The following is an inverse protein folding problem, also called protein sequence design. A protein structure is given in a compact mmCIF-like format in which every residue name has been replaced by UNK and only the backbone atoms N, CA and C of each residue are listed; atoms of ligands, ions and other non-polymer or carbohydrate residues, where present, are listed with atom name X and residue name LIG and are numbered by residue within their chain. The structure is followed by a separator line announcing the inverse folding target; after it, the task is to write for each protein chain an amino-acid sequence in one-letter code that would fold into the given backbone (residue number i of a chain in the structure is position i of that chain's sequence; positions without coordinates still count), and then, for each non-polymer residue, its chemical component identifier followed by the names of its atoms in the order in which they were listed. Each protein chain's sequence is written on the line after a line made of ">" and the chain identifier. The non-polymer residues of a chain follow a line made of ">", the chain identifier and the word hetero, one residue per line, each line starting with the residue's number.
data_IF_633853281906
#
_entry.id   IF_633853281906
#
_cell.length_a   1.000
_cell.length_b   1.000
_cell.length_c   1.000
_cell.angle_alpha   90.00
_cell.angle_beta   90.00
_cell.angle_gamma   90.00
#
_symmetry.space_group_name_H-M   'P 1'
#
loop_
_entity.id
_entity.type
_entity.pdbx_description
1 polymer ?
#
# COMPACT_ATOMS: atom_id res chain seq x y z
N UNK A 1 -2.35 -16.35 0.09
CA UNK A 1 -2.34 -14.68 0.42
C UNK A 1 -1.83 -13.78 -0.51
N UNK A 2 -2.01 -12.89 -0.98
CA UNK A 2 -0.87 -12.22 -1.88
C UNK A 2 0.22 -11.13 -1.43
N UNK A 3 1.75 -11.48 -1.41
CA UNK A 3 2.93 -10.71 -1.03
C UNK A 3 3.22 -9.58 -2.35
N UNK A 4 2.95 -8.08 -1.67
CA UNK A 4 3.21 -6.89 -2.22
C UNK A 4 4.85 -6.36 -1.56
N UNK A 5 5.28 -6.40 -2.70
CA UNK A 5 6.62 -5.97 -2.35
C UNK A 5 6.61 -4.07 -2.91
N UNK A 6 7.02 -3.75 -1.99
CA UNK A 6 6.50 -2.13 -2.65
C UNK A 6 7.86 -1.35 -2.99
N UNK A 7 7.66 -0.21 -3.31
CA UNK A 7 8.79 0.68 -4.44
C UNK A 7 8.28 2.25 -3.95
N UNK A 8 9.01 2.69 -3.27
CA UNK A 8 8.78 4.33 -2.87
C UNK A 8 9.82 5.11 -4.05
N UNK A 9 8.81 6.07 -4.63
CA UNK A 9 9.24 6.92 -5.37
C UNK A 9 9.44 8.12 -5.02
N UNK A 10 10.82 9.02 -5.05
CA UNK A 10 11.16 9.99 -4.48
C UNK A 10 12.91 10.23 -5.19
N UNK A 11 12.07 11.60 -5.24
CA UNK A 11 13.49 12.67 -6.63
C UNK A 11 13.76 11.31 -6.97
N UNK A 12 13.07 10.67 -8.76
CA UNK A 12 13.25 10.01 -8.94
C UNK A 12 14.12 8.76 -9.01
N UNK A 13 13.82 8.30 -7.79
CA UNK A 13 15.36 6.64 -7.06
C UNK A 13 13.70 6.04 -6.45
N UNK A 14 14.10 4.60 -6.52
CA UNK A 14 13.73 4.15 -5.37
C UNK A 14 14.13 4.21 -4.43
N UNK A 15 13.72 4.41 -2.82
CA UNK A 15 14.25 4.61 -1.57
C UNK A 15 12.67 3.68 -0.35
N UNK A 16 13.72 4.09 1.01
CA UNK A 16 12.80 3.73 1.79
C UNK A 16 12.83 4.84 3.08
N UNK A 17 11.74 5.59 3.56
CA UNK A 17 11.69 6.18 4.49
C UNK A 17 11.86 5.74 5.81
N UNK A 18 12.95 5.90 6.90
CA UNK A 18 12.79 5.37 7.85
C UNK A 18 11.45 5.78 8.97
N UNK A 19 10.71 5.01 9.54
CA UNK A 19 8.79 5.57 10.01
C UNK A 19 8.60 6.69 9.36
N UNK A 20 8.61 6.70 7.81
CA UNK A 20 8.00 7.94 7.27
C UNK A 20 8.46 8.93 6.96
N UNK A 21 9.46 8.92 7.58
CA UNK A 21 10.36 10.73 7.69
C UNK A 21 11.09 11.25 6.63
N UNK A 22 10.86 11.92 5.31
CA UNK A 22 11.53 12.00 4.20
C UNK A 22 12.72 12.30 4.28
N UNK A 23 13.37 13.13 5.53
CA UNK A 23 14.80 13.26 5.80
C UNK A 23 15.86 11.88 5.90
N UNK A 24 15.37 11.40 6.36
CA UNK A 24 16.21 9.71 6.67
C UNK A 24 15.91 8.50 5.52
N UNK A 25 16.22 8.81 4.19
CA UNK A 25 15.96 7.95 3.46
C UNK A 25 17.07 6.79 3.00
N UNK A 26 16.77 5.74 2.47
CA UNK A 26 17.73 5.14 2.37
C UNK A 26 17.18 5.01 0.86
N UNK A 27 18.65 4.62 -0.27
CA UNK A 27 18.61 4.75 -1.63
C UNK A 27 18.65 3.36 -2.31
N UNK A 28 17.71 2.69 -2.61
CA UNK A 28 18.10 1.31 -3.20
C UNK A 28 18.23 0.86 -4.55
N UNK A 29 17.44 2.01 -4.93
CA UNK A 29 17.93 1.89 -6.52
C UNK A 29 17.31 3.42 -7.18
N UNK A 30 19.09 3.59 -8.26
CA UNK A 30 18.47 4.54 -8.63
C UNK A 30 17.65 5.04 -9.87
N UNK A 31 17.49 3.89 -10.81
CA UNK A 31 15.73 4.18 -11.35
C UNK A 31 15.18 2.92 -10.45
N UNK A 32 13.88 3.56 -10.42
CA UNK A 32 13.08 2.70 -9.48
C UNK A 32 12.13 1.55 -10.30
N UNK A 33 12.48 1.84 -11.61
CA UNK A 33 11.63 0.79 -13.14
C UNK A 33 12.54 -0.54 -12.56
N UNK A 34 14.01 -0.47 -12.52
CA UNK A 34 15.13 -1.46 -12.20
C UNK A 34 14.70 -2.11 -11.17
N UNK A 35 14.23 -1.35 -9.65
CA UNK A 35 13.54 -2.15 -8.62
C UNK A 35 12.10 -3.12 -8.74
N UNK A 36 11.57 -2.52 -9.36
CA UNK A 36 9.93 -3.32 -9.99
C UNK A 36 10.17 -4.10 -10.90
N UNK A 37 11.33 -4.22 -12.05
CA UNK A 37 11.49 -5.59 -12.58
C UNK A 37 12.30 -6.54 -11.87
N UNK A 38 13.26 -6.30 -10.46
CA UNK A 38 13.70 -7.09 -10.03
C UNK A 38 12.88 -7.81 -9.02
N UNK A 39 11.91 -7.36 -8.40
CA UNK A 39 10.73 -7.87 -7.50
C UNK A 39 9.52 -8.39 -8.32
N UNK A 40 9.48 -8.51 -9.48
CA UNK A 40 8.63 -9.39 -10.80
C UNK A 40 9.29 -10.69 -11.28
N UNK A 41 10.63 -10.74 -11.24
CA UNK A 41 11.76 -11.55 -11.38
C UNK A 41 11.65 -12.44 -10.31
N UNK A 42 11.87 -11.75 -9.14
CA UNK A 42 11.39 -12.76 -7.98
C UNK A 42 10.33 -13.46 -7.59
N UNK A 43 9.25 -13.15 -8.76
CA UNK A 43 7.61 -13.98 -8.74
C UNK A 43 6.92 -13.07 -7.56
N UNK A 44 7.21 -11.44 -7.96
CA UNK A 44 6.17 -10.89 -7.43
C UNK A 44 4.75 -10.90 -8.12
N UNK A 45 3.64 -10.85 -7.38
CA UNK A 45 2.17 -11.37 -8.05
C UNK A 45 1.55 -9.99 -8.59
N UNK A 46 2.09 -9.22 -7.68
CA UNK A 46 1.58 -7.31 -7.24
C UNK A 46 2.60 -6.48 -7.06
N UNK A 47 3.01 -5.05 -7.90
CA UNK A 47 3.71 -4.51 -6.75
C UNK A 47 3.00 -3.32 -6.55
N UNK A 48 3.53 -2.98 -5.60
CA UNK A 48 2.76 -1.60 -4.57
C UNK A 48 3.48 -0.40 -4.76
N UNK A 49 3.56 0.48 -4.99
CA UNK A 49 3.96 1.59 -5.21
C UNK A 49 3.64 3.29 -4.80
N UNK A 50 4.33 3.64 -4.25
CA UNK A 50 3.89 4.53 -3.44
C UNK A 50 4.77 6.28 -4.25
N UNK A 51 4.20 7.03 -4.83
CA UNK A 51 4.88 8.28 -4.96
C UNK A 51 5.27 9.22 -4.04
N UNK A 52 5.98 9.61 -3.51
CA UNK A 52 6.36 10.02 -2.42
C UNK A 52 6.25 11.71 -2.57
N UNK A 53 7.26 12.12 -3.99
CA UNK A 53 7.07 13.00 -4.62
C UNK A 53 5.65 13.70 -5.14
N UNK A 54 5.08 12.89 -5.45
CA UNK A 54 3.46 13.41 -6.10
C UNK A 54 2.67 13.77 -4.67
N UNK A 55 2.88 13.53 -3.27
CA UNK A 55 2.94 14.59 -2.21
C UNK A 55 2.87 15.69 -2.15
N UNK A 56 4.20 16.09 -2.80
CA UNK A 56 4.71 17.28 -2.85
C UNK A 56 5.30 17.85 -4.44
N UNK A 57 4.13 18.72 -4.62
CA UNK A 57 4.31 18.86 -5.80
C UNK A 57 5.38 18.40 -7.86
N UNK A 58 5.92 17.34 -7.50
CA UNK A 58 6.64 16.60 -8.48
C UNK A 58 5.99 15.71 -9.36
N UNK A 59 4.68 16.21 -9.42
CA UNK A 59 3.66 14.88 -9.98
C UNK A 59 3.87 14.38 -11.69
N UNK A 60 4.49 15.63 -12.32
CA UNK A 60 5.19 15.06 -13.85
C UNK A 60 6.16 13.98 -13.77
N UNK A 61 7.18 14.29 -12.77
CA UNK A 61 8.34 13.31 -13.31
C UNK A 61 7.71 11.74 -12.50
N UNK A 62 7.50 11.57 -11.82
CA UNK A 62 6.93 10.60 -11.18
C UNK A 62 6.07 9.89 -11.88
N UNK A 63 4.92 10.53 -12.77
CA UNK A 63 4.31 10.02 -13.51
C UNK A 63 4.76 9.37 -14.74
N UNK A 64 5.82 9.53 -14.96
CA UNK A 64 6.28 8.92 -16.35
C UNK A 64 7.54 7.87 -16.00
N UNK A 65 7.67 7.95 -14.65
CA UNK A 65 8.63 6.60 -13.99
C UNK A 65 7.51 5.52 -13.45
N UNK A 66 5.90 5.84 -13.21
CA UNK A 66 5.48 5.30 -12.74
C UNK A 66 5.13 4.44 -13.94
N UNK A 67 4.39 5.43 -15.50
CA UNK A 67 4.32 4.63 -16.79
C UNK A 67 5.78 3.39 -17.53
N UNK A 68 6.63 3.96 -16.76
CA UNK A 68 7.65 2.78 -17.24
C UNK A 68 7.31 1.47 -16.71
N UNK A 69 7.31 1.93 -15.91
CA UNK A 69 6.86 0.62 -14.65
C UNK A 69 5.81 -0.18 -15.12
N UNK A 70 4.81 0.55 -15.51
CA UNK A 70 3.58 -0.17 -15.84
C UNK A 70 3.63 -1.13 -17.18
N UNK A 71 4.38 -0.22 -18.04
CA UNK A 71 4.71 -0.68 -19.48
C UNK A 71 5.80 -2.33 -19.81
N UNK A 72 6.67 -2.13 -18.53
CA UNK A 72 7.65 -2.89 -18.23
C UNK A 72 7.68 -3.96 -17.79
N UNK A 73 6.84 -4.28 -16.87
CA UNK A 73 6.07 -5.65 -16.12
C UNK A 73 4.99 -5.88 -16.68
N UNK A 74 4.94 -7.03 -16.37
CA UNK A 74 3.99 -7.55 -16.80
C UNK A 74 2.47 -7.99 -15.42
N UNK A 75 3.12 -7.86 -14.11
CA UNK A 75 1.93 -7.90 -13.33
C UNK A 75 1.69 -6.44 -12.99
N UNK A 76 0.60 -6.42 -12.26
CA UNK A 76 -0.71 -5.29 -12.02
C UNK A 76 0.04 -4.35 -11.12
N UNK A 77 -0.01 -3.20 -11.27
CA UNK A 77 0.68 -1.84 -9.96
C UNK A 77 -0.67 -1.92 -9.50
N UNK A 78 -0.71 -1.52 -8.03
CA UNK A 78 -1.16 -0.67 -7.04
C UNK A 78 -0.29 0.76 -6.85
N UNK A 79 -1.19 1.86 -7.07
CA UNK A 79 -0.15 3.45 -6.69
C UNK A 79 -1.08 4.16 -5.47
N UNK A 80 -0.30 4.65 -4.61
CA UNK A 80 -0.62 5.67 -3.52
C UNK A 80 0.86 6.69 -3.55
N UNK A 81 0.06 8.28 -3.03
CA UNK A 81 0.64 8.94 -3.47
C UNK A 81 -0.10 10.34 -3.87
N UNK A 82 0.00 11.22 -3.96
CA UNK A 82 -0.05 12.59 -4.44
C UNK A 82 -1.41 12.69 -4.82
N UNK A 83 -2.33 11.82 -5.11
CA UNK A 83 -3.96 11.79 -5.55
C UNK A 83 -4.81 12.46 -5.07
N UNK A 84 -5.19 13.89 -5.54
CA UNK A 84 -6.03 14.84 -4.74
C UNK A 84 -7.04 15.47 -5.51
N UNK A 85 -7.19 14.59 -6.79
CA UNK A 85 -8.19 14.99 -7.50
C UNK A 85 -8.75 14.01 -8.70
N UNK A 86 -9.81 14.05 -9.24
CA UNK A 86 -10.15 13.40 -10.40
C UNK A 86 -9.06 12.95 -11.68
N UNK A 87 -8.47 14.47 -12.04
CA UNK A 87 -7.70 14.67 -13.13
C UNK A 87 -6.16 13.67 -12.67
N UNK A 88 -5.94 13.62 -11.70
CA UNK A 88 -4.85 13.12 -11.47
C UNK A 88 -4.80 11.51 -11.48
N UNK A 89 -5.71 11.12 -10.52
CA UNK A 89 -6.42 9.83 -10.45
C UNK A 89 -6.33 9.16 -12.12
N UNK A 90 -7.05 9.93 -12.93
CA UNK A 90 -7.39 9.35 -14.64
C UNK A 90 -5.67 9.34 -15.27
N UNK A 91 -5.24 10.57 -14.88
CA UNK A 91 -4.12 10.25 -15.54
C UNK A 91 -2.89 9.38 -15.03
N UNK A 92 -2.66 8.90 -13.55
CA UNK A 92 -2.09 7.50 -13.40
C UNK A 92 -3.13 5.90 -14.23
N UNK A 93 -4.01 6.39 -14.61
CA UNK A 93 -5.03 4.92 -14.61
C UNK A 93 -4.25 4.99 -16.39
N UNK A 94 -4.35 6.51 -17.12
CA UNK A 94 -3.70 6.46 -18.42
C UNK A 94 -2.11 6.05 -18.23
N UNK A 95 -1.37 6.04 -17.48
CA UNK A 95 -0.34 5.75 -17.20
C UNK A 95 -0.35 4.25 -17.04
N UNK A 96 -1.23 3.28 -16.59
CA UNK A 96 -1.21 1.99 -16.72
C UNK A 96 -1.51 1.70 -15.45
N UNK A 97 -1.71 1.89 -14.66
CA UNK A 97 -2.41 2.14 -13.38
C UNK A 97 -3.31 0.97 -12.81
N UNK A 98 -3.25 -0.22 -12.52
CA UNK A 98 -4.21 -0.96 -12.39
C UNK A 98 -5.60 -0.62 -11.08
N UNK A 99 -4.88 -0.11 -10.23
CA UNK A 99 -5.56 0.48 -9.23
C UNK A 99 -5.06 1.57 -8.40
N UNK A 100 -5.50 2.33 -7.66
CA UNK A 100 -5.17 3.62 -6.76
C UNK A 100 -5.60 3.73 -5.05
N UNK A 101 -4.64 3.95 -4.50
CA UNK A 101 -4.72 3.80 -2.96
C UNK A 101 -5.01 5.00 -2.67
N UNK A 102 -6.01 6.21 -2.21
CA UNK A 102 -6.40 6.99 -1.56
C UNK A 102 -6.08 6.71 0.02
N UNK A 103 -5.29 8.16 0.43
CA UNK A 103 -5.32 8.41 2.18
C UNK A 103 -6.45 9.02 2.39
N UNK A 104 -5.21 10.07 2.61
CA UNK A 104 -5.63 11.65 3.12
C UNK A 104 -7.29 12.43 2.82
N UNK A 105 -7.20 12.20 1.27
CA UNK A 105 -8.20 12.56 0.29
C UNK A 105 -9.87 11.91 1.23
N UNK A 106 -9.69 10.64 1.35
CA UNK A 106 -10.78 9.26 1.59
C UNK A 106 -11.39 10.27 3.30
N UNK A 107 -10.62 10.76 3.43
CA UNK A 107 -10.98 11.13 4.77
C UNK A 107 -11.31 12.16 5.52
N UNK A 108 -10.82 13.19 4.50
CA UNK A 108 -10.96 14.75 4.62
C UNK A 108 -12.26 15.19 3.34
N UNK A 109 -11.62 14.45 2.52
CA UNK A 109 -13.04 14.59 1.36
C UNK A 109 -14.17 13.80 0.58
N UNK A 110 -15.18 13.12 2.02
CA UNK A 110 -16.18 12.28 1.46
C UNK A 110 -16.49 12.34 0.29
N UNK A 111 -16.92 13.42 -0.14
CA UNK A 111 -18.25 13.44 -1.16
C UNK A 111 -17.12 13.01 -2.57
N UNK A 112 -15.71 13.71 -2.49
CA UNK A 112 -14.98 13.56 -3.27
C UNK A 112 -14.14 12.04 -3.67
N UNK A 113 -13.88 11.24 -2.54
CA UNK A 113 -13.60 10.04 -2.30
C UNK A 113 -14.54 9.26 -3.03
N UNK A 114 -16.11 9.16 -2.62
CA UNK A 114 -17.14 8.62 -3.05
C UNK A 114 -17.55 8.77 -4.82
N UNK A 115 -17.26 10.10 -4.87
CA UNK A 115 -17.19 9.92 -6.68
C UNK A 115 -16.00 9.20 -7.45
N UNK A 116 -15.16 9.44 -6.81
CA UNK A 116 -13.91 8.64 -7.27
C UNK A 116 -14.11 7.54 -7.45
N UNK A 117 -14.62 6.54 -6.51
CA UNK A 117 -14.99 5.39 -6.64
C UNK A 117 -16.11 5.14 -6.96
N UNK A 118 -17.36 5.72 -7.50
CA UNK A 118 -18.30 5.66 -8.54
C UNK A 118 -17.68 5.72 -10.38
N UNK A 119 -16.74 6.86 -10.73
CA UNK A 119 -15.92 7.07 -11.32
C UNK A 119 -15.38 5.89 -11.78
N UNK A 120 -14.55 4.97 -10.97
CA UNK A 120 -13.81 4.23 -11.02
C UNK A 120 -13.68 2.48 -10.63
N UNK A 121 -15.27 2.30 -10.77
CA UNK A 121 -15.69 1.15 -9.90
C UNK A 121 -14.64 0.01 -9.89
N UNK A 122 -13.99 -0.83 -8.76
CA UNK A 122 -13.37 -1.78 -8.37
C UNK A 122 -12.03 -1.05 -8.20
N UNK A 123 -11.39 0.10 -8.45
CA UNK A 123 -10.33 0.74 -8.63
C UNK A 123 -10.17 1.24 -7.80
N UNK A 124 -10.70 1.97 -6.70
CA UNK A 124 -9.99 2.69 -5.57
C UNK A 124 -10.05 2.24 -4.62
N UNK A 125 -8.54 1.83 -3.48
CA UNK A 125 -9.04 1.55 -2.23
C UNK A 125 -8.20 2.84 -1.46
N UNK A 126 -8.43 2.67 -0.16
CA UNK A 126 -8.41 3.53 0.71
C UNK A 126 -7.10 3.12 1.48
N UNK A 127 -6.24 4.10 2.29
CA UNK A 127 -4.99 3.56 2.93
C UNK A 127 -5.76 3.99 4.54
N UNK A 128 -5.86 3.36 5.57
CA UNK A 128 -6.09 3.23 6.77
C UNK A 128 -4.19 3.49 7.62
N UNK A 129 -3.84 4.60 7.79
CA UNK A 129 -2.77 4.53 8.58
C UNK A 129 -3.31 4.85 10.23
N UNK A 130 -3.12 4.08 10.74
CA UNK A 130 -3.67 4.00 12.02
C UNK A 130 -2.23 3.80 13.29
N UNK A 131 -2.49 4.72 14.43
CA UNK A 131 -1.56 4.66 15.45
C UNK A 131 -2.31 3.74 16.82
N UNK A 132 -2.59 3.41 17.37
CA UNK A 132 -3.53 2.41 18.56
C UNK A 132 -5.16 2.08 18.24
N UNK A 133 -5.33 2.17 16.57
CA UNK A 133 -6.45 2.04 16.14
C UNK A 133 -7.05 3.83 15.77
N UNK A 134 -6.46 4.44 16.12
CA UNK A 134 -6.26 6.33 15.76
C UNK A 134 -5.82 6.05 14.39
N UNK A 135 -7.18 6.93 13.44
CA UNK A 135 -6.47 7.46 12.05
C UNK A 135 -5.47 8.65 12.13
N UNK A 136 -4.62 8.47 10.99
CA UNK A 136 -3.53 9.65 10.91
C UNK A 136 -3.73 10.10 9.34
N UNK A 137 -3.14 11.29 9.30
CA UNK A 137 -3.59 11.95 7.80
C UNK A 137 -1.96 12.94 7.30
N UNK A 138 -1.64 12.91 6.59
CA UNK A 138 -1.04 14.10 5.71
C UNK A 138 0.37 13.89 6.25
N UNK A 139 0.49 12.20 5.80
CA UNK A 139 2.05 11.62 6.34
C UNK A 139 2.41 11.89 7.41
N UNK A 140 1.05 11.35 8.16
CA UNK A 140 1.50 10.33 9.65
C UNK A 140 1.19 11.43 10.73
N UNK A 141 1.13 12.78 10.37
CA UNK A 141 1.39 14.23 11.28
C UNK A 141 0.43 14.44 11.60
N UNK A 142 -1.11 14.70 11.32
CA UNK A 142 -2.47 15.08 11.26
C UNK A 142 -3.09 14.08 11.85
N UNK A 143 -3.79 14.16 13.20
CA UNK A 143 -4.97 13.39 13.63
C UNK A 143 -6.54 13.96 13.10
N UNK A 144 -7.19 12.82 13.00
CA UNK A 144 -8.22 13.28 12.62
C UNK A 144 -9.47 13.51 12.99
N UNK A 145 -9.44 12.63 14.52
CA UNK A 145 -10.58 12.34 15.52
C UNK A 145 -10.79 10.79 15.18
N UNK A 146 -11.02 10.11 14.24
CA UNK A 146 -11.69 8.79 13.69
C UNK A 146 -10.70 7.99 13.60
N UNK A 147 -11.53 7.26 13.98
CA UNK A 147 -10.85 5.42 14.17
C UNK A 147 -11.24 4.78 13.16
N UNK A 148 -10.63 3.73 12.88
CA UNK A 148 -10.56 2.75 11.77
C UNK A 148 -11.74 2.05 11.83
N UNK A 149 -12.79 1.75 13.44
CA UNK A 149 -13.64 0.85 13.18
C UNK A 149 -15.16 2.65 12.73
N UNK A 150 -14.78 4.04 13.22
CA UNK A 150 -15.53 4.66 12.81
C UNK A 150 -15.63 5.29 11.42
N UNK A 151 -14.59 4.95 10.36
CA UNK A 151 -14.66 5.44 8.91
C UNK A 151 -14.88 4.25 8.20
N UNK A 152 -14.46 3.32 8.65
CA UNK A 152 -15.15 2.16 7.62
C UNK A 152 -16.15 1.08 7.49
N UNK A 153 -17.51 1.88 7.48
CA UNK A 153 -19.02 1.73 7.63
C UNK A 153 -18.42 2.43 5.66
N UNK A 154 -18.51 3.98 6.17
CA UNK A 154 -18.83 5.13 5.55
C UNK A 154 -17.86 4.74 3.75
N UNK A 155 -16.52 4.21 4.40
CA UNK A 155 -15.42 4.38 3.15
C UNK A 155 -15.98 2.88 2.38
N UNK A 156 -16.75 1.38 2.93
CA UNK A 156 -17.55 0.61 2.37
C UNK A 156 -18.77 1.38 1.44
N UNK A 157 -19.19 1.96 2.20
CA UNK A 157 -20.83 2.56 1.58
C UNK A 157 -20.22 3.56 -0.07
N UNK A 158 -19.25 4.43 0.47
CA UNK A 158 -18.46 4.83 -0.69
C UNK A 158 -18.01 4.44 -1.88
N UNK A 159 -17.91 3.13 -1.35
CA UNK A 159 -17.60 1.56 -3.12
C UNK A 159 -16.03 1.62 -2.93
N UNK A 160 -15.45 2.03 -2.03
CA UNK A 160 -14.12 1.58 -1.56
C UNK A 160 -13.82 0.07 -2.03
N UNK A 161 -12.48 -0.34 -3.02
CA UNK A 161 -12.65 -1.73 -3.33
C UNK A 161 -11.47 -2.96 -2.84
N UNK A 162 -10.79 -1.92 -1.57
CA UNK A 162 -10.08 -2.69 -0.83
C UNK A 162 -9.37 -1.57 0.15
N UNK A 163 -9.09 -2.21 1.14
CA UNK A 163 -8.61 -1.29 2.11
C UNK A 163 -7.01 -1.68 2.40
N UNK A 164 -6.15 -0.61 2.39
CA UNK A 164 -4.84 -0.96 3.22
C UNK A 164 -4.91 -0.72 4.77
N UNK A 165 -4.13 -1.42 5.24
CA UNK A 165 -3.99 -0.99 6.78
C UNK A 165 -2.66 -1.09 7.19
N UNK A 166 -2.11 -0.04 7.53
CA UNK A 166 -0.78 0.36 8.19
C UNK A 166 -0.90 0.67 9.57
N UNK A 167 -0.36 -0.37 10.37
CA UNK A 167 0.26 -0.19 11.49
C UNK A 167 1.22 0.86 11.82
N UNK A 168 1.13 1.98 11.64
CA UNK A 168 2.17 3.01 11.84
C UNK A 168 3.53 2.54 13.32
N UNK A 169 2.84 2.25 14.09
CA UNK A 169 3.97 1.94 15.18
C UNK A 169 4.71 0.91 15.29
N UNK A 170 4.50 0.06 14.20
CA UNK A 170 5.10 -1.12 13.53
C UNK A 170 5.96 -1.40 12.11
N UNK A 171 5.93 -0.14 11.39
CA UNK A 171 6.03 0.26 9.93
C UNK A 171 7.21 0.06 9.88
N UNK A 172 8.40 -0.35 9.28
CA UNK A 172 9.77 -0.12 9.28
C UNK A 172 10.31 -0.59 10.44
N UNK A 173 10.00 -0.85 11.56
CA UNK A 173 10.75 -1.20 12.52
C UNK A 173 10.88 -3.14 12.50
N UNK A 174 10.40 -3.77 11.81
CA UNK A 174 10.59 -5.28 12.14
C UNK A 174 10.34 -5.79 13.29
N UNK A 175 9.29 -5.34 13.94
CA UNK A 175 8.67 -5.55 15.09
C UNK A 175 7.65 -6.94 15.05
N UNK A 176 7.32 -7.58 13.84
CA UNK A 176 6.04 -8.08 13.60
C UNK A 176 4.79 -7.58 13.43
N UNK A 177 4.00 -8.31 12.91
CA UNK A 177 2.80 -8.02 12.65
C UNK A 177 1.21 -7.84 13.67
N UNK A 178 0.57 -6.62 13.67
CA UNK A 178 -0.41 -6.36 14.25
C UNK A 178 -2.07 -7.74 14.72
N UNK A 179 -1.63 -9.37 14.57
CA UNK A 179 -2.46 -9.87 14.11
C UNK A 179 -4.10 -9.66 14.83
N UNK A 180 -3.94 -9.39 16.01
CA UNK A 180 -5.18 -8.59 16.23
C UNK A 180 -5.82 -7.75 15.87
N UNK A 181 -5.75 -6.46 15.33
CA UNK A 181 -6.00 -5.52 14.87
C UNK A 181 -6.41 -5.99 13.30
N UNK A 182 -5.79 -6.79 12.68
CA UNK A 182 -5.82 -7.36 11.33
C UNK A 182 -7.30 -8.34 11.08
N UNK A 183 -7.06 -9.11 12.01
CA UNK A 183 -8.53 -9.82 12.17
C UNK A 183 -9.39 -9.35 12.63
N UNK A 184 -9.66 -8.03 13.32
CA UNK A 184 -10.78 -7.62 13.83
C UNK A 184 -11.30 -6.61 12.52
N UNK A 185 -10.42 -6.08 11.92
CA UNK A 185 -10.46 -5.33 10.76
C UNK A 185 -11.23 -5.84 9.53
N UNK A 186 -10.71 -7.03 9.29
CA UNK A 186 -10.29 -8.12 7.86
C UNK A 186 -12.02 -9.23 8.35
N UNK A 187 -12.36 -9.26 9.53
CA UNK A 187 -13.88 -9.65 10.06
C UNK A 187 -15.12 -8.54 10.00
N UNK A 188 -14.71 -7.33 9.96
CA UNK A 188 -15.69 -6.12 9.57
C UNK A 188 -15.88 -6.32 7.91
N UNK A 189 -14.57 -6.15 7.32
CA UNK A 189 -14.51 -5.45 6.24
C UNK A 189 -15.15 -6.28 4.98
N UNK A 190 -16.00 -6.02 4.13
CA UNK A 190 -16.76 -6.77 2.96
C UNK A 190 -16.04 -7.18 1.86
N UNK A 191 -14.85 -6.29 1.90
CA UNK A 191 -13.81 -5.79 0.94
C UNK A 191 -12.79 -6.39 1.26
N UNK A 192 -11.53 -6.78 0.15
CA UNK A 192 -10.13 -7.04 0.70
C UNK A 192 -9.34 -6.24 1.20
N UNK A 193 -8.87 -6.95 2.59
CA UNK A 193 -8.01 -6.05 3.30
C UNK A 193 -6.65 -6.04 3.34
N UNK A 194 -5.73 -6.07 3.13
CA UNK A 194 -4.44 -5.75 2.96
C UNK A 194 -3.50 -5.09 4.23
N UNK A 195 -2.69 -5.89 4.96
CA UNK A 195 -1.91 -5.37 5.89
C UNK A 195 -0.60 -4.89 5.84
N UNK A 196 -0.13 -3.52 6.11
CA UNK A 196 1.33 -2.76 5.69
C UNK A 196 1.66 -2.77 7.22
N UNK A 197 3.13 -2.54 7.31
CA UNK A 197 3.94 -2.30 8.68
C UNK A 197 3.80 -3.70 9.72
N UNK A 198 4.78 -3.79 9.46
CA UNK A 198 5.69 -4.69 10.37
C UNK A 198 5.55 -5.91 9.65
N UNK A 199 5.38 -6.12 8.71
CA UNK A 199 5.64 -7.93 7.64
C UNK A 199 6.74 -8.12 7.62
N UNK A 200 7.92 -8.98 8.34
CA UNK A 200 9.13 -8.52 8.18
C UNK A 200 10.01 -9.65 8.13
N UNK A 201 9.15 -11.46 8.12
CA UNK A 201 10.22 -12.37 8.34
C UNK A 201 8.84 -13.14 7.64
N UNK A 202 9.25 -14.60 7.41
CA UNK A 202 8.24 -15.59 6.92
C UNK A 202 7.43 -16.20 8.82
N UNK A 203 7.95 -16.27 9.69
CA UNK A 203 6.85 -16.33 10.52
C UNK A 203 5.69 -15.00 10.97
N UNK A 204 6.05 -14.04 10.05
CA UNK A 204 4.84 -12.73 9.98
C UNK A 204 4.17 -13.41 8.93
N UNK A 205 4.10 -13.69 7.81
CA UNK A 205 3.45 -14.78 6.55
C UNK A 205 2.89 -15.62 7.37
N UNK A 206 3.59 -16.50 7.59
CA UNK A 206 2.82 -17.96 8.69
C UNK A 206 1.58 -17.37 9.87
N UNK A 207 2.22 -16.39 10.15
CA UNK A 207 1.06 -15.62 11.09
C UNK A 207 -0.38 -15.08 10.97
N UNK A 208 -0.17 -14.62 9.48
CA UNK A 208 -1.14 -13.95 9.01
C UNK A 208 -1.74 -14.76 7.95
N UNK A 209 -1.29 -15.53 7.31
CA UNK A 209 -2.02 -17.08 6.23
C UNK A 209 -3.30 -17.92 6.86
N UNK A 210 -3.23 -18.12 8.19
CA UNK A 210 -4.43 -18.52 9.08
C UNK A 210 -5.80 -17.50 8.66
N UNK A 211 -5.66 -16.30 8.78
CA UNK A 211 -6.79 -15.04 8.63
C UNK A 211 -7.24 -15.10 7.52
N UNK A 212 -6.30 -15.25 6.01
CA UNK A 212 -6.81 -15.24 4.67
C UNK A 212 -8.19 -16.09 4.54
N UNK A 213 -7.98 -17.64 5.35
CA UNK A 213 -8.71 -18.54 5.14
C UNK A 213 -10.10 -18.26 5.95
N UNK A 214 -10.43 -17.54 6.63
CA UNK A 214 -11.73 -17.17 7.79
C UNK A 214 -12.10 -15.31 7.77
N UNK A 215 -11.39 -14.94 6.70
CA UNK A 215 -11.36 -13.46 7.05
C UNK A 215 -10.93 -13.00 5.43
N UNK A 216 -11.31 -11.69 5.61
CA UNK A 216 -11.41 -10.82 4.43
C UNK A 216 -9.69 -10.20 4.19
N UNK A 217 -9.06 -10.76 4.62
CA UNK A 217 -7.25 -10.36 4.81
C UNK A 217 -6.81 -11.07 3.38
N UNK A 218 -6.39 -10.42 2.11
CA UNK A 218 -5.68 -11.02 1.02
C UNK A 218 -4.58 -11.05 1.01
N UNK A 219 -3.57 -10.13 1.49
CA UNK A 219 -2.21 -9.85 1.80
C UNK A 219 -1.54 -9.02 2.25
N UNK A 220 -0.30 -8.87 2.25
CA UNK A 220 0.31 -8.00 2.94
C UNK A 220 1.70 -7.53 1.87
N UNK A 221 1.78 -5.93 2.36
CA UNK A 221 2.66 -5.57 1.73
C UNK A 221 4.11 -5.58 2.65
N UNK A 222 4.82 -5.25 1.91
CA UNK A 222 6.24 -5.59 2.43
C UNK A 222 7.65 -5.01 1.56
N UNK A 223 7.95 -3.94 2.16
CA UNK A 223 9.18 -2.79 1.73
C UNK A 223 10.72 -3.34 2.13
N UNK A 224 10.65 -2.30 3.20
CA UNK A 224 12.25 -2.60 4.08
C UNK A 224 12.90 -4.18 4.15
N UNK A 225 11.74 -4.68 4.81
CA UNK A 225 12.06 -6.16 4.66
C UNK A 225 12.89 -7.30 3.66
N UNK A 226 11.70 -6.91 2.33
CA UNK A 226 12.46 -7.31 1.46
C UNK A 226 13.93 -7.36 0.72
N UNK A 227 14.06 -5.60 1.09
CA UNK A 227 15.19 -5.31 0.42
C UNK A 227 16.44 -5.27 1.44
N UNK A 228 16.41 -5.72 2.66
CA UNK A 228 17.17 -5.97 4.02
C UNK A 228 16.94 -7.55 3.72
N UNK A 229 16.24 -8.31 3.04
CA UNK A 229 16.38 -9.39 3.45
C UNK A 229 16.37 -10.38 4.55
N UNK A 230 15.78 -9.76 5.61
CA UNK A 230 14.67 -10.63 6.94
C UNK A 230 13.62 -11.31 6.37
N UNK A 231 12.81 -10.73 5.48
CA UNK A 231 11.88 -11.76 4.71
C UNK A 231 12.58 -11.84 3.06
N UNK A 232 12.71 -13.07 2.51
CA UNK A 232 13.09 -13.54 1.18
C UNK A 232 11.07 -14.09 0.58
N UNK A 233 11.43 -13.14 -0.94
CA UNK A 233 9.77 -13.51 -1.50
C UNK A 233 9.66 -14.49 -1.80
N UNK A 234 10.64 -15.65 -2.82
CA UNK A 234 10.74 -16.66 -3.06
C UNK A 234 10.33 -17.58 -2.35
N UNK A 235 10.93 -17.60 -0.95
CA UNK A 235 10.85 -18.46 0.16
C UNK A 235 9.46 -18.35 0.91
N UNK A 236 9.03 -17.02 0.89
CA UNK A 236 7.33 -16.67 1.07
C UNK A 236 6.84 -17.73 0.35
N UNK A 237 6.54 -17.49 -1.09
CA UNK A 237 5.45 -17.81 -2.07
C UNK A 237 5.73 -18.91 -2.17
N UNK A 238 6.70 -19.67 -1.75
CA UNK A 238 7.09 -21.04 -2.01
C UNK A 238 5.77 -21.62 -0.88
N UNK A 239 6.34 -21.18 0.33
CA UNK A 239 5.61 -21.50 1.50
C UNK A 239 4.40 -21.12 1.27
N UNK A 240 3.24 -19.93 0.96
CA UNK A 240 2.30 -19.80 0.77
C UNK A 240 1.53 -20.83 -0.42
N UNK A 241 2.40 -21.14 -1.64
CA UNK A 241 1.64 -22.18 -2.68
C UNK A 241 1.56 -23.37 -1.60
N UNK A 242 2.29 -23.82 -1.03
CA UNK A 242 2.18 -25.35 -0.04
C UNK A 242 0.89 -25.40 0.97
N UNK A 243 0.58 -24.54 1.00
CA UNK A 243 -0.23 -24.30 2.07
C UNK A 243 -2.14 -24.36 1.66
#
# INVERSE_FOLDING_TARGET
>A
MILFPAVDIQDGKAVRLKQGRAHESTVFAEDPTDAAKAWEARGAQWLHVVDLDGAFDGAAKSREIVRRICTELSIPVQLGGGIRDMATAQAYFDAGVSRLIIGTLALEQPELFAEMCRTFPGRIGVSLDAEGGKLKTRGWVADTGLTVDGALPRLLADGAAFIIYTDIERDGMQCGVNVAALEHLSRLSTVPVIAAGGVATLADVQKLYPLTLTTSLAGAVSGRALYEGTLNLEEANAWIAAQ
#
